data_IF_919375900794
#
_entry.id   IF_919375900794
#
_cell.length_a   1.000
_cell.length_b   1.000
_cell.length_c   1.000
_cell.angle_alpha   90.00
_cell.angle_beta   90.00
_cell.angle_gamma   90.00
#
_symmetry.space_group_name_H-M   'P 1'
#
loop_
_entity.id
_entity.type
_entity.pdbx_description
1 polymer ?
#
# COMPACT_ATOMS: atom_id res chain seq x y z
N UNK A 1 22.05 26.12 28.71
CA UNK A 1 21.03 26.07 27.95
C UNK A 1 20.72 25.55 26.71
N UNK A 2 21.82 25.00 25.85
CA UNK A 2 21.78 24.29 24.65
C UNK A 2 21.55 23.37 24.66
N UNK A 3 22.15 22.48 25.75
CA UNK A 3 21.67 20.77 25.44
C UNK A 3 20.61 20.26 26.18
N UNK A 4 19.58 21.41 26.72
CA UNK A 4 18.42 21.65 27.01
C UNK A 4 17.34 21.27 25.95
N UNK A 5 17.85 22.46 24.70
CA UNK A 5 17.47 22.55 23.54
C UNK A 5 17.49 21.20 22.49
N UNK A 6 19.11 20.92 22.91
CA UNK A 6 19.23 19.90 21.78
C UNK A 6 18.55 18.37 22.52
N UNK A 7 18.38 18.38 23.48
CA UNK A 7 17.79 17.22 23.99
C UNK A 7 16.30 17.19 23.76
N UNK A 8 15.80 18.25 24.04
CA UNK A 8 13.80 18.41 23.51
C UNK A 8 14.09 17.63 22.10
N UNK A 9 14.66 18.70 20.81
CA UNK A 9 14.67 18.75 19.42
C UNK A 9 15.11 17.01 19.40
N UNK A 10 16.04 16.42 20.18
CA UNK A 10 16.49 15.12 19.82
C UNK A 10 15.03 14.01 20.62
N UNK A 11 14.55 14.11 21.55
CA UNK A 11 13.01 13.73 21.92
C UNK A 11 11.95 13.99 20.72
N UNK A 12 11.96 14.90 20.36
CA UNK A 12 10.84 15.27 19.75
C UNK A 12 11.32 14.45 18.16
N UNK A 13 12.09 14.74 17.58
CA UNK A 13 12.72 13.79 16.54
C UNK A 13 12.64 12.27 16.34
N UNK A 14 12.90 11.25 17.58
CA UNK A 14 12.47 10.12 17.93
C UNK A 14 11.31 10.20 18.14
N UNK A 15 10.40 10.36 18.40
CA UNK A 15 8.79 10.62 18.72
C UNK A 15 8.39 10.33 17.21
N UNK A 16 8.58 11.67 16.36
CA UNK A 16 8.04 11.68 15.18
C UNK A 16 8.34 10.28 14.47
N UNK A 17 9.81 9.60 14.46
CA UNK A 17 10.21 9.03 13.90
C UNK A 17 9.13 7.22 14.56
N UNK A 18 9.10 7.34 15.68
CA UNK A 18 7.78 5.96 16.29
C UNK A 18 6.60 6.21 15.35
N UNK A 19 5.73 7.61 15.66
CA UNK A 19 4.95 7.79 14.85
C UNK A 19 4.66 7.48 13.18
N UNK A 20 5.88 7.64 12.63
CA UNK A 20 5.51 7.39 11.31
C UNK A 20 6.09 5.90 10.86
N UNK A 21 6.90 5.37 11.96
CA UNK A 21 6.77 3.62 11.75
C UNK A 21 5.36 3.07 12.01
N UNK A 22 4.93 3.65 13.20
CA UNK A 22 3.33 3.21 13.11
C UNK A 22 2.68 3.26 12.29
N UNK A 23 2.41 4.37 11.55
CA UNK A 23 1.51 4.74 10.45
C UNK A 23 1.98 3.56 9.63
N UNK A 24 3.85 3.21 8.98
CA UNK A 24 3.94 2.62 8.06
C UNK A 24 3.51 1.01 8.43
N UNK A 25 3.76 0.80 9.48
CA UNK A 25 2.81 -0.70 10.18
C UNK A 25 1.94 -0.75 9.65
N UNK A 26 0.56 -0.09 10.39
CA UNK A 26 -0.38 0.22 9.79
C UNK A 26 -1.10 0.31 9.22
N UNK A 27 -0.40 1.03 7.89
CA UNK A 27 -1.06 1.82 6.92
C UNK A 27 -1.71 -0.01 5.75
N UNK A 28 -2.84 0.69 5.28
CA UNK A 28 -3.41 -0.53 5.10
C UNK A 28 -4.47 -0.06 3.54
N UNK A 29 -4.30 -0.64 2.63
CA UNK A 29 -5.30 0.33 0.98
C UNK A 29 -6.82 0.01 1.45
N UNK A 30 -7.18 0.70 2.02
CA UNK A 30 -8.64 1.17 1.95
C UNK A 30 -9.59 1.07 0.18
N UNK A 31 -10.73 0.23 0.60
CA UNK A 31 -11.59 -0.04 -0.98
C UNK A 31 -11.40 0.90 -1.45
N UNK A 32 -12.04 1.96 -1.21
CA UNK A 32 -12.00 3.32 -2.15
C UNK A 32 -10.85 4.22 -2.73
N UNK A 33 -9.45 3.55 -1.78
CA UNK A 33 -8.63 4.02 -2.53
C UNK A 33 -7.68 3.39 -3.95
N UNK A 34 -7.22 4.00 -4.44
CA UNK A 34 -6.81 3.60 -6.16
C UNK A 34 -5.38 3.11 -5.48
N UNK A 35 -5.09 2.24 -6.66
CA UNK A 35 -3.89 1.29 -5.80
C UNK A 35 -2.30 2.13 -6.43
N UNK A 36 -2.86 3.33 -7.03
CA UNK A 36 -1.57 4.62 -7.32
C UNK A 36 -1.59 5.24 -6.35
N UNK A 37 -2.36 6.03 -5.66
CA UNK A 37 -2.35 6.93 -4.42
C UNK A 37 -1.93 5.62 -3.17
N UNK A 38 -2.15 4.67 -2.87
CA UNK A 38 -2.17 4.31 -2.05
C UNK A 38 -0.49 3.74 -1.83
N UNK A 39 -0.02 3.29 -3.16
CA UNK A 39 1.48 3.15 -3.45
C UNK A 39 2.37 4.68 -3.22
N UNK A 40 2.31 5.62 -3.83
CA UNK A 40 1.95 7.00 -3.32
C UNK A 40 2.85 7.20 -1.87
N UNK A 41 1.32 6.99 -1.39
CA UNK A 41 1.37 7.23 -0.12
C UNK A 41 2.48 5.87 1.06
N UNK A 42 2.52 5.01 0.63
CA UNK A 42 3.57 4.41 1.55
C UNK A 42 5.06 4.83 0.67
N UNK A 43 5.22 5.11 -0.22
CA UNK A 43 6.56 5.55 -1.12
C UNK A 43 6.70 7.04 -0.21
N UNK A 44 5.93 8.07 0.26
CA UNK A 44 5.90 9.11 1.41
C UNK A 44 6.44 8.50 2.25
N UNK A 45 5.90 7.80 3.36
CA UNK A 45 5.80 7.69 4.49
C UNK A 45 7.60 6.78 4.53
N UNK A 46 7.89 6.59 3.56
CA UNK A 46 9.43 5.90 3.26
C UNK A 46 10.27 6.86 3.40
N UNK A 47 10.31 7.88 2.57
CA UNK A 47 10.78 8.90 2.24
C UNK A 47 10.45 9.73 3.43
N UNK A 48 9.79 10.27 4.23
CA UNK A 48 9.92 10.86 5.32
C UNK A 48 10.78 9.81 6.37
N UNK A 49 10.63 8.83 6.74
CA UNK A 49 11.51 7.67 7.55
C UNK A 49 12.61 7.84 7.05
N UNK A 50 13.02 7.94 5.73
CA UNK A 50 14.61 8.27 5.29
C UNK A 50 15.01 9.88 5.28
N UNK A 51 14.35 10.86 5.93
CA UNK A 51 14.44 11.76 5.92
C UNK A 51 14.85 12.37 7.49
N UNK A 52 14.23 10.93 8.67
CA UNK A 52 14.48 10.81 9.99
C UNK A 52 15.92 9.93 10.46
N UNK A 53 16.34 9.55 9.40
CA UNK A 53 17.73 8.23 9.34
C UNK A 53 17.19 6.99 9.85
N UNK A 54 15.59 6.93 8.91
CA UNK A 54 15.39 5.40 8.75
C UNK A 54 15.31 4.78 7.78
N UNK A 55 16.32 4.07 7.13
CA UNK A 55 15.74 3.26 5.69
C UNK A 55 15.20 2.31 5.66
N UNK A 56 14.21 2.62 5.14
CA UNK A 56 13.02 2.10 4.71
C UNK A 56 13.65 1.04 3.20
N UNK A 57 13.95 0.03 3.09
CA UNK A 57 14.42 -1.23 1.93
C UNK A 57 13.31 -1.16 0.61
N UNK A 58 13.95 -0.64 -0.70
CA UNK A 58 12.29 -1.84 -1.43
C UNK A 58 11.84 -2.55 -1.02
N UNK A 59 12.77 -4.18 -0.91
CA UNK A 59 12.16 -5.29 0.22
C UNK A 59 10.95 -5.06 1.53
N UNK A 60 11.38 -4.00 1.89
CA UNK A 60 10.22 -3.65 3.02
C UNK A 60 9.10 -3.34 2.49
N UNK A 61 8.96 -1.98 1.41
CA UNK A 61 7.96 -1.85 0.91
C UNK A 61 6.99 -2.74 -0.51
N UNK A 62 7.98 -3.25 -0.56
CA UNK A 62 7.23 -4.93 -1.14
C UNK A 62 5.94 -5.25 -0.29
N UNK A 63 6.87 -5.57 0.58
CA UNK A 63 6.65 -6.56 2.14
C UNK A 63 5.30 -5.73 2.19
N UNK A 64 5.76 -4.55 2.54
CA UNK A 64 4.12 -4.23 3.05
C UNK A 64 2.96 -3.53 2.31
N UNK A 65 3.15 -3.68 0.46
CA UNK A 65 2.10 -3.33 0.00
C UNK A 65 1.35 -4.53 -0.16
N UNK A 66 2.28 -5.89 -0.49
CA UNK A 66 1.41 -7.02 -0.75
C UNK A 66 0.41 -7.71 0.86
N UNK A 67 1.38 -7.38 2.11
CA UNK A 67 -0.08 -7.41 3.24
C UNK A 67 -0.81 -6.23 3.35
N UNK A 68 -0.53 -5.10 2.79
CA UNK A 68 -1.92 -4.18 3.27
C UNK A 68 -2.94 -3.72 2.22
N UNK A 69 -3.08 -5.17 1.30
CA UNK A 69 -4.00 -5.15 0.22
C UNK A 69 -5.24 -5.96 0.74
N UNK A 70 -6.25 -5.70 0.18
CA UNK A 70 -7.50 -6.23 0.66
C UNK A 70 -7.50 -8.09 0.37
N UNK A 71 -8.40 -8.57 0.47
CA UNK A 71 -8.91 -9.99 0.55
C UNK A 71 -9.21 -10.26 -1.27
N UNK A 72 -9.40 -9.29 -1.51
CA UNK A 72 -9.70 -8.59 -2.98
C UNK A 72 -8.57 -9.10 -3.84
N UNK A 73 -7.42 -9.20 -3.48
CA UNK A 73 -5.97 -9.18 -4.35
C UNK A 73 -5.53 -10.55 -4.00
N UNK A 74 -5.85 -11.44 -3.36
CA UNK A 74 -5.38 -12.96 -2.92
C UNK A 74 -5.10 -13.74 -4.30
N UNK A 75 -5.34 -13.48 -5.15
CA UNK A 75 -5.31 -14.09 -6.84
C UNK A 75 -3.67 -13.68 -7.06
N UNK A 76 -3.88 -12.27 -6.95
CA UNK A 76 -2.82 -11.57 -7.51
C UNK A 76 -1.63 -11.60 -6.61
N UNK A 77 -1.87 -11.88 -5.48
CA UNK A 77 -0.49 -11.95 -4.68
C UNK A 77 0.06 -13.25 -4.76
N UNK A 78 -0.52 -14.46 -5.18
CA UNK A 78 -0.57 -15.57 -5.67
C UNK A 78 0.53 -15.84 -6.50
N UNK A 79 0.21 -15.54 -7.46
CA UNK A 79 0.65 -14.72 -8.45
C UNK A 79 1.98 -14.18 -8.74
N UNK A 80 1.92 -12.98 -8.19
CA UNK A 80 3.04 -12.40 -7.89
C UNK A 80 4.24 -13.01 -7.19
N UNK A 81 4.19 -13.87 -6.01
CA UNK A 81 4.90 -14.92 -5.30
C UNK A 81 5.65 -15.68 -5.91
N UNK A 82 4.88 -16.41 -7.16
CA UNK A 82 4.81 -17.34 -8.04
C UNK A 82 6.34 -16.53 -8.98
N UNK A 83 6.50 -15.32 -9.08
CA UNK A 83 7.29 -14.59 -10.46
C UNK A 83 8.79 -14.77 -9.74
N UNK A 84 9.76 -14.39 -10.84
CA UNK A 84 10.69 -14.72 -10.99
C UNK A 84 11.45 -13.64 -10.41
N UNK A 85 12.38 -13.98 -8.89
CA UNK A 85 13.07 -13.55 -8.18
C UNK A 85 13.53 -11.68 -8.42
N UNK A 86 14.09 -11.54 -10.11
CA UNK A 86 14.50 -10.76 -10.78
C UNK A 86 13.37 -10.04 -11.35
N UNK A 87 12.16 -9.87 -11.64
CA UNK A 87 11.14 -9.55 -12.01
C UNK A 87 10.30 -9.32 -10.13
N UNK A 88 10.77 -9.44 -9.02
CA UNK A 88 10.30 -8.80 -7.96
C UNK A 88 10.72 -7.43 -7.48
N UNK A 89 10.73 -6.27 -8.64
CA UNK A 89 10.96 -5.06 -8.28
C UNK A 89 9.76 -4.21 -7.81
N UNK A 90 10.02 -2.94 -7.59
CA UNK A 90 8.78 -2.67 -6.91
C UNK A 90 8.14 -2.12 -7.91
N UNK A 91 8.95 -1.67 -9.43
CA UNK A 91 7.99 -0.94 -10.69
C UNK A 91 7.52 -1.86 -11.40
N UNK A 92 8.03 -3.16 -11.06
CA UNK A 92 7.10 -4.14 -11.39
C UNK A 92 5.52 -4.77 -10.62
N UNK A 93 5.89 -4.74 -9.55
CA UNK A 93 4.53 -4.55 -8.86
C UNK A 93 3.94 -3.39 -8.57
N UNK A 94 4.28 -2.01 -8.89
CA UNK A 94 3.32 -1.34 -9.27
C UNK A 94 2.03 -1.27 -9.91
N UNK A 95 3.08 -1.52 -11.94
CA UNK A 95 2.69 -1.84 -12.76
C UNK A 95 1.66 -3.02 -12.57
N UNK A 96 1.76 -3.89 -12.45
CA UNK A 96 0.98 -5.26 -12.33
C UNK A 96 0.08 -4.91 -11.76
N UNK A 97 -0.01 -4.61 -10.43
CA UNK A 97 -1.20 -3.85 -9.46
C UNK A 97 -2.48 -3.03 -9.86
N UNK A 98 -1.98 -1.97 -10.95
CA UNK A 98 -2.43 -1.04 -11.75
C UNK A 98 -3.69 -1.76 -12.53
N UNK A 99 -2.98 -2.66 -13.71
CA UNK A 99 -3.52 -3.42 -14.51
C UNK A 99 -5.05 -4.28 -13.63
N UNK A 100 -4.08 -5.23 -12.90
CA UNK A 100 -4.90 -5.80 -11.72
C UNK A 100 -6.18 -5.11 -11.48
N UNK A 101 -5.88 -3.65 -10.87
CA UNK A 101 -7.24 -2.90 -10.27
C UNK A 101 -8.44 -2.58 -11.84
N UNK A 102 -7.82 -2.10 -12.97
CA UNK A 102 -8.05 -2.43 -13.73
C UNK A 102 -9.20 -3.08 -14.37
N UNK A 103 -8.77 -4.75 -14.00
CA UNK A 103 -10.13 -5.66 -14.11
C UNK A 103 -11.01 -5.58 -12.83
N UNK A 104 -10.03 -5.73 -11.81
CA UNK A 104 -11.27 -5.43 -10.60
C UNK A 104 -12.72 -4.71 -10.48
N UNK A 105 -12.50 -3.39 -10.96
CA UNK A 105 -13.43 -2.75 -11.18
C UNK A 105 -14.77 -3.24 -12.68
N UNK A 106 -14.20 -3.49 -13.71
CA UNK A 106 -15.04 -3.97 -14.44
C UNK A 106 -15.73 -5.37 -13.71
N UNK A 107 -15.32 -6.21 -13.20
CA UNK A 107 -15.50 -7.88 -12.83
C UNK A 107 -16.85 -7.27 -12.17
N UNK A 108 -16.76 -5.80 -11.01
CA UNK A 108 -18.07 -5.27 -9.94
C UNK A 108 -18.94 -4.99 -10.66
N UNK A 109 -18.51 -4.10 -11.88
CA UNK A 109 -19.37 -3.57 -12.80
C UNK A 109 -20.40 -4.50 -13.42
N UNK A 110 -20.03 -5.48 -13.92
CA UNK A 110 -20.65 -6.85 -14.56
C UNK A 110 -21.83 -7.38 -13.61
N UNK A 111 -21.15 -7.89 -12.21
CA UNK A 111 -21.82 -8.09 -10.89
C UNK A 111 -22.80 -7.06 -10.80
N UNK A 112 -23.12 -6.28 -10.93
CA UNK A 112 -23.74 -5.10 -10.58
C UNK A 112 -24.90 -5.11 -11.65
N UNK A 113 -24.59 -5.24 -12.51
CA UNK A 113 -25.12 -5.10 -13.83
C UNK A 113 -26.36 -6.52 -13.87
N UNK A 114 -25.98 -7.90 -13.83
CA UNK A 114 -26.53 -9.08 -13.32
C UNK A 114 -27.60 -9.31 -12.24
N UNK A 115 -27.38 -8.24 -11.09
CA UNK A 115 -28.07 -8.14 -10.40
C UNK A 115 -29.32 -7.54 -10.06
N UNK A 116 -29.08 -6.39 -11.38
CA UNK A 116 -29.93 -5.58 -11.72
C UNK A 116 -31.18 -6.12 -12.23
N UNK A 117 -30.51 -6.86 -13.61
CA UNK A 117 -31.56 -7.62 -14.83
C UNK A 117 -32.35 -8.96 -13.85
N UNK A 118 -31.90 -9.46 -13.10
CA UNK A 118 -32.70 -10.65 -12.60
C UNK A 118 -33.61 -9.87 -11.30
N UNK A 119 -33.70 -8.87 -10.72
CA UNK A 119 -34.41 -8.00 -9.82
C UNK A 119 -35.38 -7.61 -10.86
N UNK A 120 -35.22 -7.21 -12.17
CA UNK A 120 -36.12 -6.90 -12.93
C UNK A 120 -37.20 -8.00 -13.73
N UNK A 121 -36.70 -9.35 -13.66
CA UNK A 121 -37.47 -10.53 -14.44
C UNK A 121 -38.23 -10.73 -13.53
N UNK A 122 -37.77 -10.44 -12.07
CA UNK A 122 -38.89 -11.42 -11.47
C UNK A 122 -40.03 -10.50 -10.61
N UNK A 123 -40.58 -9.55 -11.47
CA UNK A 123 -42.00 -8.79 -11.70
C UNK A 123 -42.62 -8.77 -12.73
#
# INVERSE_FOLDING_TARGET
MWQRLKSIYERDSLQQKYTLMQEFFEYKKKDETNIATFISDLKNLSFRLKGLGEEINEMMIISKVLTALPESYRYFISAWESSPATERTLTNLTARLLVEEGRNVKDREEVVAFKTEEKKTQK
#
